data_IF_342650460986
#
_entry.id   IF_342650460986
#
_cell.length_a   1.000
_cell.length_b   1.000
_cell.length_c   1.000
_cell.angle_alpha   90.00
_cell.angle_beta   90.00
_cell.angle_gamma   90.00
#
_symmetry.space_group_name_H-M   'P 1'
#
loop_
_entity.id
_entity.type
_entity.pdbx_description
1 polymer ?
#
# COMPACT_ATOMS: atom_id res chain seq x y z
N UNK A 1 -6.11 -1.06 -1.92
CA UNK A 1 -4.92 -0.10 -1.69
C UNK A 1 -5.78 1.60 -1.99
N UNK A 2 -7.07 1.39 -2.42
CA UNK A 2 -7.71 2.32 -2.89
C UNK A 2 -7.61 3.08 -1.07
N UNK A 3 -8.75 2.81 -0.57
CA UNK A 3 -9.20 3.40 0.89
C UNK A 3 -7.73 3.52 1.63
N UNK A 4 -6.47 2.73 1.79
CA UNK A 4 -5.22 3.60 2.22
C UNK A 4 -4.89 4.96 1.39
N UNK A 5 -4.84 4.99 0.29
CA UNK A 5 -4.83 5.94 -0.99
C UNK A 5 -5.53 7.25 -0.09
N UNK A 6 -6.92 6.72 -0.14
CA UNK A 6 -7.66 7.94 0.33
C UNK A 6 -7.83 8.89 1.45
N UNK A 7 -7.25 7.81 2.93
CA UNK A 7 -7.23 8.24 4.39
C UNK A 7 -5.67 8.50 4.44
N UNK A 8 -4.93 8.41 2.99
CA UNK A 8 -3.75 9.11 3.11
C UNK A 8 -3.68 10.26 2.79
N UNK A 9 -4.50 10.24 1.31
CA UNK A 9 -4.57 12.22 1.23
C UNK A 9 -5.62 13.03 2.49
N UNK A 10 -6.62 12.59 2.71
CA UNK A 10 -6.86 13.05 4.25
C UNK A 10 -6.35 13.23 5.30
N UNK A 11 -5.39 12.80 5.74
CA UNK A 11 -4.43 12.90 6.91
C UNK A 11 -3.32 12.30 6.42
N UNK A 12 -2.43 13.19 5.46
CA UNK A 12 -0.92 12.65 5.22
C UNK A 12 0.02 12.44 6.54
N UNK A 13 -0.18 13.02 7.63
CA UNK A 13 0.55 12.57 8.87
C UNK A 13 0.68 10.68 9.22
N UNK A 14 -0.79 10.12 8.59
CA UNK A 14 -0.62 8.91 8.78
C UNK A 14 0.25 7.95 8.40
N UNK A 15 1.13 8.85 7.48
CA UNK A 15 2.66 8.21 6.99
C UNK A 15 3.20 7.74 7.73
N UNK A 16 3.56 8.81 9.13
CA UNK A 16 4.49 8.05 9.88
C UNK A 16 4.38 7.03 10.83
N UNK A 17 2.91 6.28 10.49
CA UNK A 17 2.77 5.45 11.26
C UNK A 17 2.85 3.95 10.40
N UNK A 18 3.40 4.27 9.07
CA UNK A 18 4.09 2.99 8.47
C UNK A 18 5.28 2.40 8.55
N UNK A 19 5.96 1.69 9.20
CA UNK A 19 7.34 1.45 10.17
C UNK A 19 7.93 0.99 8.78
N UNK A 20 7.67 -0.07 7.97
CA UNK A 20 8.60 -0.48 6.66
C UNK A 20 7.93 0.31 5.00
N UNK A 21 8.41 1.02 4.89
CA UNK A 21 7.88 1.86 3.59
C UNK A 21 8.71 0.62 2.29
N UNK A 22 10.12 0.09 2.41
CA UNK A 22 10.90 -0.41 1.79
C UNK A 22 10.01 -1.91 1.20
N UNK A 23 9.65 -2.46 2.24
CA UNK A 23 9.17 -3.77 2.11
C UNK A 23 7.92 -3.96 1.13
N UNK A 24 7.34 -2.41 0.93
CA UNK A 24 6.35 -2.33 0.46
C UNK A 24 6.91 -1.96 -1.40
N UNK A 25 7.44 -1.50 -1.56
CA UNK A 25 8.18 -1.34 -3.38
C UNK A 25 8.53 -2.77 -4.05
N UNK A 26 8.55 -3.76 -3.49
CA UNK A 26 8.55 -4.78 -3.91
C UNK A 26 7.78 -5.76 -4.59
N UNK A 27 6.25 -5.51 -4.41
CA UNK A 27 5.04 -5.20 -4.59
C UNK A 27 4.52 -4.91 -5.77
N UNK A 28 4.73 -5.25 -6.69
CA UNK A 28 4.17 -4.40 -7.97
C UNK A 28 3.07 -5.28 -8.84
N UNK A 29 3.08 -6.48 -7.84
CA UNK A 29 1.47 -6.72 -7.91
C UNK A 29 0.31 -6.42 -8.34
N UNK A 30 0.44 -5.49 -7.14
CA UNK A 30 -0.84 -4.96 -6.54
C UNK A 30 -0.98 -3.70 -7.52
N UNK A 31 -2.81 -3.34 -7.95
CA UNK A 31 -3.02 -2.33 -8.77
C UNK A 31 -2.83 -0.59 -7.36
N UNK A 32 -2.17 -0.09 -8.32
CA UNK A 32 -2.13 1.17 -6.84
C UNK A 32 -1.33 1.69 -5.74
N UNK A 33 -0.80 0.19 -5.75
CA UNK A 33 0.53 -0.11 -4.59
C UNK A 33 1.43 1.01 -5.10
N UNK A 34 2.12 1.02 -6.06
CA UNK A 34 3.22 1.78 -6.38
C UNK A 34 3.17 3.30 -6.60
N UNK A 35 1.59 3.89 -6.31
CA UNK A 35 1.21 5.09 -6.40
C UNK A 35 1.16 5.31 -4.57
N UNK A 36 0.63 4.23 -4.01
CA UNK A 36 1.08 4.17 -2.52
C UNK A 36 1.82 4.99 -2.30
N UNK A 37 2.82 3.65 -2.54
CA UNK A 37 4.47 3.95 -2.00
C UNK A 37 4.73 5.19 -2.26
N UNK A 38 4.76 5.62 -3.38
CA UNK A 38 5.28 7.19 -3.88
C UNK A 38 4.63 8.73 -2.33
N UNK A 39 3.45 8.30 -2.61
CA UNK A 39 2.33 9.37 -1.47
C UNK A 39 2.91 8.76 -0.12
N UNK A 40 3.17 7.77 0.72
CA UNK A 40 4.29 7.53 1.42
C UNK A 40 5.61 8.27 1.96
N UNK A 41 5.79 7.97 0.70
CA UNK A 41 7.29 9.01 0.72
C UNK A 41 7.61 10.14 0.93
N UNK A 42 6.28 10.62 0.08
CA UNK A 42 6.32 12.06 -0.14
C UNK A 42 6.28 12.95 1.48
N UNK A 43 5.37 11.99 2.28
CA UNK A 43 4.64 12.48 3.30
C UNK A 43 5.58 12.33 4.24
N UNK A 44 6.57 11.53 4.13
CA UNK A 44 7.08 11.15 4.89
C UNK A 44 8.44 12.31 5.07
N UNK A 45 8.68 12.54 3.94
CA UNK A 45 9.62 13.75 3.71
C UNK A 45 9.41 14.81 3.71
N UNK A 46 8.38 15.25 3.40
CA UNK A 46 7.51 16.78 4.44
C UNK A 46 6.65 16.45 4.97
N UNK A 47 6.73 16.26 6.52
CA UNK A 47 5.71 16.48 7.47
C UNK A 47 5.03 16.64 7.67
N UNK A 48 4.68 18.11 7.01
CA UNK A 48 3.82 19.28 6.94
C UNK A 48 2.44 19.35 5.86
N UNK A 49 3.35 18.27 5.23
CA UNK A 49 2.36 18.75 3.74
C UNK A 49 0.66 18.19 3.66
N UNK A 50 0.13 19.04 3.03
CA UNK A 50 -1.33 19.52 3.25
C UNK A 50 -1.49 18.47 2.15
N UNK A 51 -3.08 18.55 1.89
CA UNK A 51 -3.36 17.43 0.64
C UNK A 51 -3.75 17.71 -0.50
N UNK A 52 -3.99 19.26 -1.00
CA UNK A 52 -3.59 20.02 -1.81
C UNK A 52 -2.70 19.79 -1.99
N UNK A 53 -1.22 20.29 -1.30
CA UNK A 53 -0.04 20.06 -2.20
C UNK A 53 0.42 18.53 -2.65
N UNK A 54 0.00 17.83 -1.52
CA UNK A 54 -0.05 16.50 -2.48
C UNK A 54 -0.67 16.32 -3.74
N UNK A 55 -2.00 17.10 -4.01
CA UNK A 55 -2.17 16.96 -5.55
C UNK A 55 -1.76 17.60 -6.18
N UNK A 56 -0.89 18.28 -5.78
CA UNK A 56 -0.64 19.43 -6.53
C UNK A 56 1.25 18.79 -7.58
N UNK A 57 1.41 17.73 -6.36
CA UNK A 57 3.04 17.34 -7.03
C UNK A 57 2.55 16.21 -7.82
N UNK A 58 1.07 15.96 -8.28
CA UNK A 58 0.45 15.12 -9.26
C UNK A 58 0.19 15.39 -10.41
N UNK A 59 0.35 16.79 -10.21
CA UNK A 59 -1.04 17.62 -11.24
C UNK A 59 -0.08 16.97 -12.62
N UNK A 60 -0.74 17.26 -13.97
CA UNK A 60 -0.69 16.44 -15.11
C UNK A 60 0.14 15.11 -15.24
N UNK A 61 0.14 14.68 -14.08
CA UNK A 61 0.69 12.95 -14.45
C UNK A 61 -1.11 12.36 -14.47
N UNK A 62 -0.41 11.06 -14.74
CA UNK A 62 -1.50 10.09 -15.26
C UNK A 62 -2.34 9.49 -13.60
N UNK A 63 -1.54 9.76 -12.83
CA UNK A 63 -2.38 9.58 -11.86
C UNK A 63 -3.30 10.67 -11.46
N UNK A 64 -3.28 11.64 -11.62
CA UNK A 64 -3.87 13.15 -11.05
C UNK A 64 -5.58 12.62 -11.08
N UNK A 65 -6.66 12.60 -12.15
CA UNK A 65 -7.53 11.85 -12.08
C UNK A 65 -8.02 10.77 -11.14
N UNK A 66 -6.81 10.03 -10.95
CA UNK A 66 -7.59 8.52 -9.80
C UNK A 66 -7.38 9.26 -8.36
N UNK A 67 -6.49 10.21 -7.69
CA UNK A 67 -6.30 11.14 -6.41
C UNK A 67 -7.27 11.81 -6.72
N UNK A 68 -7.88 12.87 -7.63
CA UNK A 68 -8.81 13.80 -7.30
C UNK A 68 -10.32 12.51 -7.22
N UNK A 69 -10.53 11.64 -7.67
CA UNK A 69 -11.55 10.84 -7.11
C UNK A 69 -11.28 10.45 -5.71
N UNK A 70 -10.18 9.88 -5.58
CA UNK A 70 -10.14 9.82 -4.13
C UNK A 70 -10.44 10.04 -3.08
N UNK A 71 -9.57 11.84 -3.36
CA UNK A 71 -9.55 12.37 -2.41
C UNK A 71 -10.77 13.36 -2.45
N UNK A 72 -12.25 13.29 -2.65
CA UNK A 72 -13.40 13.58 -2.89
C UNK A 72 -13.91 12.22 -2.34
N UNK A 73 -13.66 11.58 -2.20
CA UNK A 73 -14.49 9.74 -2.13
C UNK A 73 -14.93 10.34 -0.47
N UNK A 74 -16.48 9.83 -0.63
CA UNK A 74 -16.91 10.01 1.10
C UNK A 74 -16.90 8.23 1.70
N UNK A 75 -15.83 7.89 2.10
CA UNK A 75 -15.56 6.54 2.43
C UNK A 75 -16.14 6.43 4.07
N UNK A 76 -16.74 7.29 4.24
CA UNK A 76 -17.44 7.40 5.93
C UNK A 76 -16.74 6.71 6.80
N UNK A 77 -15.72 7.06 6.68
CA UNK A 77 -14.56 6.70 7.76
C UNK A 77 -14.49 7.83 8.47
N UNK A 78 -14.72 7.74 9.92
CA UNK A 78 -14.84 9.03 10.57
C UNK A 78 -13.86 9.78 11.61
N UNK A 79 -13.31 11.05 11.75
CA UNK A 79 -12.08 11.92 11.76
C UNK A 79 -11.65 10.97 12.97
N UNK A 80 -12.29 10.58 13.41
CA UNK A 80 -11.84 9.62 14.94
C UNK A 80 -11.00 7.96 14.99
N UNK A 81 -11.45 7.86 13.57
CA UNK A 81 -11.22 6.05 12.98
C UNK A 81 -10.07 5.93 11.81
N UNK A 82 -9.86 7.39 11.51
CA UNK A 82 -8.61 7.46 10.70
C UNK A 82 -7.56 6.69 10.45
N UNK A 83 -6.77 6.46 11.77
CA UNK A 83 -5.34 6.15 12.49
C UNK A 83 -6.00 4.37 12.18
N UNK A 84 -7.02 3.74 12.69
CA UNK A 84 -7.24 2.55 12.65
C UNK A 84 -7.70 1.78 11.43
N UNK A 85 -8.49 2.89 10.75
CA UNK A 85 -8.81 2.00 9.53
C UNK A 85 -7.40 2.34 8.13
N UNK A 86 -6.77 2.95 8.34
CA UNK A 86 -5.70 3.08 7.78
C UNK A 86 -4.96 1.72 8.05
N UNK A 87 -4.41 1.70 9.22
CA UNK A 87 -3.76 0.19 9.79
C UNK A 87 -4.26 -0.75 9.51
N UNK A 88 -5.50 -1.29 9.38
CA UNK A 88 -5.90 -1.96 8.86
C UNK A 88 -6.12 -2.39 7.67
N UNK A 89 -5.92 -1.30 6.82
CA UNK A 89 -6.14 -1.31 5.44
C UNK A 89 -4.63 -1.50 4.91
N UNK A 90 -3.72 -1.40 5.70
CA UNK A 90 -2.09 -1.72 5.42
C UNK A 90 -1.90 -3.09 5.68
N UNK A 91 -2.75 -3.40 6.72
CA UNK A 91 -2.28 -5.13 6.70
C UNK A 91 -3.07 -5.62 5.89
N UNK A 92 -4.45 -5.54 5.23
CA UNK A 92 -5.05 -5.64 4.39
C UNK A 92 -3.98 -5.70 2.49
N UNK A 93 -3.42 -5.21 2.50
CA UNK A 93 -2.16 -4.85 1.37
C UNK A 93 -1.10 -6.45 1.82
N UNK A 94 -0.86 -5.85 2.76
CA UNK A 94 0.26 -7.54 2.83
C UNK A 94 -0.30 -8.38 3.64
N UNK A 95 -1.24 -8.55 3.72
CA UNK A 95 -1.98 -9.79 3.43
C UNK A 95 -2.16 -10.36 1.84
N UNK A 96 -2.83 -9.50 1.24
CA UNK A 96 -3.07 -9.81 -0.33
C UNK A 96 -1.72 -10.17 -0.59
N UNK A 97 -0.85 -9.09 -0.33
CA UNK A 97 0.81 -10.02 -1.05
C UNK A 97 1.03 -11.17 -1.12
N UNK A 98 0.78 -11.41 0.59
CA UNK A 98 2.00 -12.88 0.78
C UNK A 98 1.04 -13.46 0.51
N UNK A 99 -0.73 -13.87 0.11
CA UNK A 99 -1.59 -14.96 -0.34
C UNK A 99 -0.85 -14.82 -2.12
N UNK A 100 -0.90 -14.14 -2.95
CA UNK A 100 -0.60 -13.71 -3.93
C UNK A 100 0.26 -14.93 -3.88
N UNK A 101 1.71 -14.05 -3.32
CA UNK A 101 3.21 -14.95 -3.31
C UNK A 101 3.13 -16.31 -2.78
N UNK A 102 2.29 -16.40 -2.25
CA UNK A 102 2.08 -17.96 -1.30
C UNK A 102 1.50 -18.68 -2.82
N UNK A 103 0.38 -18.73 -3.62
CA UNK A 103 -0.04 -19.01 -4.37
C UNK A 103 0.78 -19.53 -5.60
N UNK A 104 1.34 -18.41 -5.99
CA UNK A 104 2.48 -18.97 -7.06
C UNK A 104 3.64 -19.53 -6.90
N UNK A 105 4.08 -19.59 -5.10
CA UNK A 105 5.13 -20.41 -4.75
C UNK A 105 4.16 -22.33 -4.64
N UNK A 106 3.16 -22.70 -4.40
CA UNK A 106 2.22 -23.32 -4.29
C UNK A 106 2.42 -23.94 -5.39
N UNK A 107 2.19 -23.35 -7.00
CA UNK A 107 2.08 -23.92 -8.14
C UNK A 107 3.38 -23.98 -8.74
N UNK A 108 4.32 -23.58 -8.16
CA UNK A 108 5.91 -23.85 -8.81
C UNK A 108 6.30 -24.94 -7.94
N UNK A 109 5.94 -25.17 -6.62
CA UNK A 109 6.25 -26.52 -5.98
C UNK A 109 5.73 -27.63 -6.47
N UNK A 110 4.01 -27.31 -7.09
CA UNK A 110 3.54 -28.63 -7.46
C UNK A 110 4.43 -28.71 -8.74
N UNK A 111 5.05 -27.90 -9.95
CA UNK A 111 5.95 -28.08 -10.40
C UNK A 111 6.99 -28.15 -10.54
N UNK A 112 7.61 -28.62 -9.56
CA UNK A 112 8.95 -29.09 -8.87
C UNK A 112 9.84 -28.44 -9.27
N UNK A 113 9.78 -27.03 -9.44
CA UNK A 113 10.47 -25.81 -9.91
C UNK A 113 11.22 -24.69 -8.95
N UNK A 114 10.28 -25.24 -7.85
CA UNK A 114 10.76 -24.45 -6.61
C UNK A 114 12.64 -24.47 -6.27
N UNK A 115 13.03 -23.50 -5.58
CA UNK A 115 14.84 -23.22 -5.64
C UNK A 115 14.46 -23.31 -4.20
N UNK A 116 15.50 -23.55 -3.38
CA UNK A 116 15.77 -23.45 -1.80
C UNK A 116 15.39 -22.36 -1.49
N UNK A 117 15.85 -21.09 -2.13
CA UNK A 117 15.46 -19.83 -1.49
C UNK A 117 13.40 -19.45 -1.09
N UNK A 118 12.94 -19.52 -2.48
CA UNK A 118 11.50 -19.63 -2.53
C UNK A 118 11.07 -20.87 -1.30
N UNK A 119 11.44 -22.13 -1.55
CA UNK A 119 11.29 -22.75 -0.14
C UNK A 119 11.43 -22.07 1.03
N UNK A 120 11.95 -21.62 1.55
CA UNK A 120 12.41 -20.96 2.58
C UNK A 120 11.61 -20.05 3.00
N UNK A 121 10.98 -18.60 1.92
CA UNK A 121 10.10 -17.94 1.32
C UNK A 121 8.46 -18.84 1.84
N UNK A 122 8.46 -19.54 1.59
CA UNK A 122 6.93 -20.57 1.33
C UNK A 122 6.84 -20.72 2.93
N UNK A 123 7.79 -21.73 3.42
CA UNK A 123 7.57 -22.04 4.79
C UNK A 123 7.27 -20.67 6.22
N UNK A 124 8.40 -19.88 5.18
CA UNK A 124 7.87 -18.45 5.82
C UNK A 124 6.60 -17.82 5.85
N UNK A 125 5.66 -17.59 4.58
CA UNK A 125 4.64 -17.62 4.53
C UNK A 125 3.29 -18.51 4.85
N UNK A 126 3.28 -19.78 5.04
CA UNK A 126 2.40 -20.08 5.19
C UNK A 126 2.70 -20.16 7.19
N UNK A 127 3.48 -19.73 8.00
CA UNK A 127 3.96 -19.24 9.16
C UNK A 127 2.89 -18.20 9.88
N UNK A 128 2.22 -17.18 8.71
CA UNK A 128 1.80 -16.07 8.79
C UNK A 128 0.36 -16.51 9.46
#
# INVERSE_FOLDING_TARGET
VRLAIALLLEQPSLANEVEDIESLKGLDDLPGLPLLVQLLELARHEPHITTSAMLERFQDSEHEAALWKLATWDHLVPASGLGSEFADAMNRVRHLHADRRLQSLNERLQAGTLTPEEWEEWIRLKAL
#
